data_IF_820279454155
#
_entry.id   IF_820279454155
#
_cell.length_a   1.000
_cell.length_b   1.000
_cell.length_c   1.000
_cell.angle_alpha   90.00
_cell.angle_beta   90.00
_cell.angle_gamma   90.00
#
_symmetry.space_group_name_H-M   'P 1'
#
loop_
_entity.id
_entity.type
_entity.pdbx_description
1 polymer ?
#
# COMPACT_ATOMS: atom_id res chain seq x y z
N UNK A 1 55.52 56.29 -0.99
CA UNK A 1 54.10 56.38 -1.98
C UNK A 1 53.52 54.97 -1.40
N UNK A 2 52.11 54.58 -0.53
CA UNK A 2 52.31 53.03 -0.20
C UNK A 2 50.78 52.83 -0.44
N UNK A 3 50.87 52.06 -1.38
CA UNK A 3 49.28 51.14 -2.05
C UNK A 3 48.50 50.69 -1.13
N UNK A 4 47.36 51.43 -0.30
CA UNK A 4 46.43 50.77 0.38
C UNK A 4 45.32 49.22 -0.44
N UNK A 5 45.57 48.39 -0.54
CA UNK A 5 45.55 47.51 -0.93
C UNK A 5 43.75 47.05 -0.50
N UNK A 6 43.05 47.45 -0.99
CA UNK A 6 41.62 47.27 -0.43
C UNK A 6 41.20 45.98 -0.64
N UNK A 7 41.08 44.93 0.18
CA UNK A 7 40.72 43.97 0.35
C UNK A 7 39.27 43.65 0.16
N UNK A 8 38.47 43.84 -1.07
CA UNK A 8 37.36 43.22 -1.49
C UNK A 8 36.87 41.97 -1.06
N UNK A 9 36.50 41.87 0.10
CA UNK A 9 35.76 40.80 0.56
C UNK A 9 34.99 40.56 -0.27
N UNK A 10 34.90 39.73 -1.62
CA UNK A 10 33.78 39.18 -2.17
C UNK A 10 32.93 38.04 -1.10
N UNK A 11 31.57 38.53 -0.57
CA UNK A 11 30.97 37.88 0.24
C UNK A 11 30.77 36.18 -0.55
N UNK A 12 31.91 35.47 -0.07
CA UNK A 12 31.43 33.81 -0.22
C UNK A 12 29.73 33.40 -0.22
N UNK A 13 29.59 33.37 -1.64
CA UNK A 13 27.99 33.37 -1.96
C UNK A 13 27.72 32.04 -0.97
N UNK A 14 27.68 31.74 0.31
CA UNK A 14 27.10 30.70 1.04
C UNK A 14 26.47 30.32 0.65
N UNK A 15 26.90 28.83 0.20
CA UNK A 15 25.96 27.58 -0.18
C UNK A 15 24.17 27.79 0.31
N UNK A 16 23.57 28.17 -0.80
CA UNK A 16 22.57 28.29 -0.46
C UNK A 16 21.33 26.87 -0.69
N UNK A 17 21.45 26.67 0.52
CA UNK A 17 20.79 24.58 0.90
C UNK A 17 18.83 25.03 0.75
N UNK A 18 18.49 24.96 -0.56
CA UNK A 18 17.39 24.82 -0.65
C UNK A 18 16.77 24.01 0.29
N UNK A 19 17.39 22.70 0.38
CA UNK A 19 16.70 21.33 0.82
C UNK A 19 17.33 21.16 2.24
N UNK A 20 16.61 21.47 3.26
CA UNK A 20 16.85 21.12 4.45
C UNK A 20 16.30 19.22 5.07
N UNK A 21 17.06 18.32 4.98
CA UNK A 21 16.48 16.84 5.50
C UNK A 21 16.06 16.72 6.79
N UNK A 22 16.52 17.12 7.71
CA UNK A 22 15.92 17.25 9.11
C UNK A 22 14.29 17.17 9.35
N UNK A 23 14.02 18.31 8.82
CA UNK A 23 12.19 18.67 8.62
C UNK A 23 11.51 17.75 7.54
N UNK A 24 12.01 17.28 6.42
CA UNK A 24 11.65 15.96 5.61
C UNK A 24 11.78 14.96 6.59
N UNK A 25 12.62 14.16 6.98
CA UNK A 25 12.59 13.15 7.64
C UNK A 25 11.80 13.09 8.69
N UNK A 26 11.48 14.29 9.74
CA UNK A 26 10.24 14.64 10.84
C UNK A 26 9.37 14.38 10.27
N UNK A 27 8.68 15.04 9.69
CA UNK A 27 7.53 14.71 8.42
C UNK A 27 7.06 13.72 8.56
N UNK A 28 8.21 13.01 7.67
CA UNK A 28 7.93 11.96 6.89
C UNK A 28 7.62 10.62 7.69
N UNK A 29 8.44 10.16 9.07
CA UNK A 29 8.20 9.60 10.07
C UNK A 29 6.77 10.08 10.83
N UNK A 30 6.68 11.16 11.07
CA UNK A 30 4.99 11.32 11.90
C UNK A 30 4.13 10.85 10.99
N UNK A 31 4.03 11.20 9.44
CA UNK A 31 2.78 10.63 8.19
C UNK A 31 3.07 9.22 8.30
N UNK A 32 4.22 8.21 8.70
CA UNK A 32 3.87 7.02 8.60
C UNK A 32 3.34 6.54 9.99
N UNK A 33 3.46 6.93 11.08
CA UNK A 33 2.94 6.60 12.19
C UNK A 33 1.82 7.02 12.24
N UNK A 34 0.92 8.08 11.99
CA UNK A 34 -0.61 8.80 11.97
C UNK A 34 -0.72 7.49 10.21
N UNK A 35 -0.28 6.93 9.60
CA UNK A 35 -0.76 6.29 8.42
C UNK A 35 -0.61 4.70 8.63
N UNK A 36 0.49 4.14 9.64
CA UNK A 36 0.26 2.69 10.77
C UNK A 36 -0.91 2.70 11.30
N UNK A 37 -1.21 4.12 12.39
CA UNK A 37 -2.49 3.68 13.09
C UNK A 37 -3.61 3.97 12.20
N UNK A 38 -3.86 4.64 11.54
CA UNK A 38 -5.32 4.57 10.69
C UNK A 38 -5.48 3.47 10.15
N UNK A 39 -4.39 3.08 9.32
CA UNK A 39 -4.56 1.59 8.71
C UNK A 39 -4.45 0.54 9.18
N UNK A 40 -4.58 0.39 10.63
CA UNK A 40 -4.42 -0.74 11.67
C UNK A 40 -5.91 -0.36 11.91
N UNK A 41 -6.54 1.00 12.48
CA UNK A 41 -7.81 1.09 13.11
C UNK A 41 -8.87 0.68 11.94
N UNK A 42 -8.67 1.22 10.58
CA UNK A 42 -9.52 1.06 9.63
C UNK A 42 -9.43 -0.67 9.13
N UNK A 43 -8.30 -1.71 9.80
CA UNK A 43 -8.27 -2.94 9.65
C UNK A 43 -9.11 -3.65 10.34
N UNK A 44 -9.21 -3.22 11.63
CA UNK A 44 -9.58 -3.60 12.86
C UNK A 44 -11.20 -3.27 12.58
N UNK A 45 -11.80 -2.74 12.66
CA UNK A 45 -13.16 -2.16 11.60
C UNK A 45 -13.55 -2.84 10.19
N UNK A 46 -12.75 -3.74 9.95
CA UNK A 46 -13.09 -4.76 8.96
C UNK A 46 -12.89 -3.40 7.30
N UNK A 47 -12.68 -2.34 7.61
CA UNK A 47 -12.68 -1.26 6.68
C UNK A 47 -11.10 -1.84 5.25
N UNK A 48 -10.45 -2.69 5.72
CA UNK A 48 -9.75 -2.96 4.75
C UNK A 48 -9.85 -3.24 3.26
N UNK A 49 -9.36 -3.02 2.51
CA UNK A 49 -9.79 -3.45 1.18
C UNK A 49 -9.07 -4.46 0.44
N UNK A 50 -7.97 -4.80 1.44
CA UNK A 50 -7.18 -5.91 1.06
C UNK A 50 -7.41 -7.57 1.45
N UNK A 51 -8.63 -7.96 1.41
CA UNK A 51 -9.17 -9.37 1.47
C UNK A 51 -9.25 -10.14 0.34
N UNK A 52 -9.12 -10.96 -0.01
CA UNK A 52 -9.33 -11.97 -0.91
C UNK A 52 -10.44 -13.30 -0.73
N UNK A 53 -10.88 -12.71 0.57
CA UNK A 53 -12.17 -13.78 1.07
C UNK A 53 -13.19 -12.80 0.54
N UNK A 54 -14.60 -13.64 0.39
CA UNK A 54 -15.86 -12.83 0.72
C UNK A 54 -15.75 -11.87 2.10
N UNK A 55 -16.10 -10.46 1.78
CA UNK A 55 -16.16 -9.65 3.13
C UNK A 55 -17.57 -9.17 3.03
N UNK A 56 -17.69 -7.94 4.49
CA UNK A 56 -18.92 -7.48 4.39
C UNK A 56 -19.34 -6.39 3.29
N UNK A 57 -18.02 -5.66 2.88
CA UNK A 57 -18.09 -5.04 1.59
C UNK A 57 -18.71 -5.27 0.32
N UNK A 58 -18.73 -7.08 0.44
CA UNK A 58 -19.37 -7.29 -0.92
C UNK A 58 -20.74 -7.29 -0.96
N UNK A 59 -21.33 -7.15 0.10
CA UNK A 59 -22.86 -7.25 0.51
C UNK A 59 -23.65 -5.90 -0.09
N UNK A 60 -22.41 -4.84 -0.39
CA UNK A 60 -23.35 -3.41 -0.68
C UNK A 60 -22.19 -2.81 -1.75
N UNK A 61 -22.17 -2.05 -2.97
CA UNK A 61 -21.76 -1.13 -3.21
C UNK A 61 -20.92 -0.15 -2.62
N UNK A 62 -21.58 0.38 -1.33
CA UNK A 62 -21.59 1.84 -0.91
C UNK A 62 -20.51 1.52 0.17
N UNK A 63 -20.78 0.19 0.77
CA UNK A 63 -19.68 -0.43 1.47
C UNK A 63 -17.69 -0.34 0.82
N UNK A 64 -18.06 -1.03 -0.38
CA UNK A 64 -17.00 -1.22 -1.21
C UNK A 64 -16.38 1.10 -1.19
N UNK A 65 -17.22 1.75 -1.64
CA UNK A 65 -17.29 3.14 -1.52
C UNK A 65 -16.33 3.76 -0.06
N UNK A 66 -16.63 3.38 0.74
CA UNK A 66 -16.63 3.56 1.63
C UNK A 66 -14.91 3.01 2.41
N UNK A 67 -14.62 2.22 2.23
CA UNK A 67 -13.57 1.58 2.49
C UNK A 67 -12.61 2.52 1.33
N UNK A 68 -12.71 2.59 0.42
CA UNK A 68 -11.99 3.49 -0.75
C UNK A 68 -11.95 4.64 0.06
N UNK A 69 -13.22 5.83 0.28
CA UNK A 69 -12.87 6.94 0.92
C UNK A 69 -12.17 7.36 2.62
N UNK A 70 -12.22 5.90 2.88
CA UNK A 70 -11.35 6.05 4.03
C UNK A 70 -10.17 5.49 3.83
N UNK A 71 -9.50 4.97 2.90
CA UNK A 71 -8.22 5.25 2.77
C UNK A 71 -7.84 6.63 2.30
N UNK A 72 -8.34 7.26 1.61
CA UNK A 72 -8.44 8.70 0.53
C UNK A 72 -8.06 9.59 2.39
N UNK A 73 -9.21 9.94 3.25
CA UNK A 73 -9.18 10.21 4.24
C UNK A 73 -7.59 9.96 5.17
N UNK A 74 -7.66 8.35 5.38
CA UNK A 74 -6.03 7.80 5.71
C UNK A 74 -4.81 8.98 5.20
N UNK A 75 -4.78 8.85 4.14
CA UNK A 75 -3.81 9.93 3.10
C UNK A 75 -3.44 10.78 3.59
N UNK A 76 -4.93 11.69 3.13
CA UNK A 76 -4.91 12.81 3.82
C UNK A 76 -4.57 13.39 5.01
N UNK A 77 -4.92 12.83 5.75
CA UNK A 77 -4.68 12.98 7.23
C UNK A 77 -3.06 13.03 7.37
N UNK A 78 -2.82 11.36 7.12
CA UNK A 78 -1.33 10.98 7.70
C UNK A 78 -0.06 12.07 6.88
N UNK A 79 -0.54 11.87 5.20
CA UNK A 79 0.39 13.38 4.79
C UNK A 79 0.28 14.53 4.77
N UNK A 80 -0.98 15.27 5.35
CA UNK A 80 -1.28 16.29 5.43
C UNK A 80 -0.27 16.94 7.08
N UNK A 81 -0.43 16.15 8.18
CA UNK A 81 0.38 15.75 9.22
C UNK A 81 1.55 16.25 9.36
N UNK A 82 2.30 15.24 8.39
CA UNK A 82 3.43 14.89 7.88
C UNK A 82 4.24 16.50 7.44
N UNK A 83 3.33 16.44 6.31
CA UNK A 83 4.17 18.05 5.73
C UNK A 83 3.60 19.28 6.27
N UNK A 84 2.90 19.57 7.24
CA UNK A 84 2.84 20.22 8.63
C UNK A 84 3.91 20.20 9.39
N UNK A 85 4.50 19.10 10.09
CA UNK A 85 5.76 19.43 11.16
C UNK A 85 6.98 19.51 9.48
N UNK A 86 7.10 18.89 8.18
CA UNK A 86 8.20 19.34 7.35
C UNK A 86 8.13 20.49 7.49
N UNK A 87 7.19 21.77 7.20
CA UNK A 87 6.94 23.23 6.98
C UNK A 87 7.20 23.73 8.32
N UNK A 88 6.54 23.12 9.52
CA UNK A 88 7.04 23.68 10.92
C UNK A 88 8.38 24.03 11.34
N UNK A 89 9.49 22.83 11.42
CA UNK A 89 10.10 22.40 11.54
C UNK A 89 11.51 23.35 10.62
N UNK A 90 11.24 23.81 9.55
CA UNK A 90 12.72 23.90 8.76
C UNK A 90 12.87 25.55 9.32
N UNK A 91 14.06 25.99 9.09
CA UNK A 91 14.31 27.16 9.59
C UNK A 91 13.74 28.41 8.94
N UNK A 92 13.97 29.23 9.89
CA UNK A 92 13.18 30.69 9.16
C UNK A 92 14.44 31.20 8.03
N UNK A 93 13.95 31.77 7.29
CA UNK A 93 14.82 32.76 6.47
C UNK A 93 14.22 34.85 6.85
N UNK A 94 15.38 35.42 6.41
CA UNK A 94 15.01 37.22 6.08
C UNK A 94 13.93 36.96 5.48
N UNK A 95 12.35 37.51 5.64
CA UNK A 95 11.45 37.65 4.80
C UNK A 95 11.52 38.58 3.82
N UNK A 96 12.71 39.18 3.91
CA UNK A 96 12.83 40.74 3.10
C UNK A 96 13.68 40.65 1.86
N UNK A 97 14.13 39.69 1.77
CA UNK A 97 14.86 39.30 0.57
C UNK A 97 14.53 38.19 -0.56
N UNK A 98 13.29 37.39 -0.06
CA UNK A 98 13.13 36.22 -1.30
C UNK A 98 11.03 35.86 -0.72
N UNK A 99 10.71 36.80 -0.83
CA UNK A 99 8.74 36.14 -0.73
C UNK A 99 8.75 35.21 -1.75
N UNK A 100 8.83 35.06 -2.91
CA UNK A 100 8.85 34.80 -4.22
C UNK A 100 8.75 33.34 -4.08
N UNK A 101 9.73 32.86 -3.35
CA UNK A 101 9.72 31.51 -3.38
C UNK A 101 9.40 30.57 -2.18
N UNK A 102 8.58 31.15 -1.08
CA UNK A 102 8.20 30.29 -0.08
C UNK A 102 7.75 29.37 0.02
N UNK A 103 6.60 29.70 -0.90
CA UNK A 103 5.67 28.27 -0.83
C UNK A 103 6.19 27.21 -1.94
N UNK A 104 6.84 27.39 -2.99
CA UNK A 104 6.87 26.28 -3.36
C UNK A 104 8.32 25.39 -2.73
N UNK A 105 9.52 26.66 -2.05
CA UNK A 105 10.47 25.60 -0.89
C UNK A 105 9.53 24.98 -0.10
N UNK A 106 8.32 25.69 0.93
CA UNK A 106 7.75 24.96 1.53
C UNK A 106 7.32 23.91 1.42
N UNK A 107 6.30 23.89 0.18
CA UNK A 107 5.93 22.79 -0.52
C UNK A 107 6.45 21.62 -0.40
N UNK A 108 7.35 21.94 -1.24
CA UNK A 108 8.54 20.57 -1.56
C UNK A 108 8.98 20.32 -0.73
N UNK A 109 9.04 20.56 0.68
CA UNK A 109 9.95 19.52 2.06
C UNK A 109 8.17 19.15 2.25
N UNK A 110 6.97 19.72 2.37
CA UNK A 110 6.29 18.63 2.56
C UNK A 110 6.11 17.11 1.34
N UNK A 111 6.21 17.50 0.12
CA UNK A 111 6.43 16.60 -0.70
C UNK A 111 7.73 16.02 -0.48
N UNK A 112 8.60 15.96 -0.40
CA UNK A 112 9.83 15.32 -0.28
C UNK A 112 9.23 14.41 1.27
N UNK A 113 8.35 14.76 2.36
CA UNK A 113 8.55 14.27 3.16
C UNK A 113 7.16 13.35 3.23
N UNK A 114 6.06 13.53 1.75
CA UNK A 114 5.03 12.44 1.79
C UNK A 114 5.92 11.55 0.69
N UNK A 115 6.91 11.54 -0.06
CA UNK A 115 7.29 10.63 -0.48
C UNK A 115 8.52 9.67 0.06
N UNK A 116 9.23 9.87 0.82
CA UNK A 116 9.79 9.49 1.78
C UNK A 116 9.14 8.35 3.26
N UNK A 117 7.63 9.25 3.54
CA UNK A 117 7.01 8.36 3.95
C UNK A 117 6.20 7.25 3.69
N UNK A 118 5.68 7.49 2.32
CA UNK A 118 5.71 6.29 1.35
C UNK A 118 6.83 5.01 1.04
N UNK A 119 7.80 5.62 1.32
CA UNK A 119 9.36 4.32 0.96
C UNK A 119 8.83 3.91 2.20
N UNK A 120 8.98 4.52 2.95
CA UNK A 120 9.33 3.95 5.04
C UNK A 120 7.77 2.81 4.78
N UNK A 121 6.68 3.40 4.73
CA UNK A 121 5.42 2.60 4.57
C UNK A 121 5.40 1.44 4.12
N UNK A 122 6.22 1.44 2.96
CA UNK A 122 6.01 0.27 1.41
C UNK A 122 7.14 -0.86 2.12
N UNK A 123 8.21 -0.17 2.59
CA UNK A 123 9.44 -1.05 2.90
C UNK A 123 8.79 -1.64 4.50
N UNK A 124 8.44 -1.11 5.45
CA UNK A 124 7.80 -1.74 6.37
C UNK A 124 6.44 -2.95 6.07
N UNK A 125 5.70 -2.56 5.12
CA UNK A 125 4.52 -3.74 4.35
C UNK A 125 5.24 -4.81 3.91
N UNK A 126 6.49 -4.62 3.25
CA UNK A 126 7.27 -5.78 2.49
C UNK A 126 8.08 -6.69 3.60
N UNK A 127 8.44 -6.11 4.72
CA UNK A 127 8.88 -6.82 6.27
C UNK A 127 7.82 -7.89 6.56
N UNK A 128 6.55 -7.19 6.68
CA UNK A 128 5.43 -7.62 7.33
C UNK A 128 5.09 -9.05 6.06
N UNK A 129 5.27 -8.82 5.05
CA UNK A 129 4.73 -9.77 4.14
C UNK A 129 5.77 -11.24 3.80
N UNK A 130 7.06 -10.42 4.06
CA UNK A 130 8.41 -11.59 4.39
C UNK A 130 8.04 -12.53 5.49
N UNK A 131 7.49 -11.67 6.18
CA UNK A 131 7.95 -12.64 8.01
C UNK A 131 6.37 -13.32 8.04
N UNK A 132 5.28 -13.12 7.60
CA UNK A 132 4.00 -14.19 7.26
C UNK A 132 4.44 -15.36 6.25
N UNK A 133 5.22 -14.92 5.88
CA UNK A 133 5.69 -15.63 4.44
C UNK A 133 6.32 -17.03 5.25
N UNK A 134 7.14 -16.54 6.13
CA UNK A 134 8.57 -17.40 6.83
C UNK A 134 8.21 -18.24 7.91
N UNK A 135 6.49 -17.97 8.30
CA UNK A 135 5.81 -19.20 8.97
C UNK A 135 5.29 -20.13 8.13
N UNK A 136 5.17 -20.43 7.31
CA UNK A 136 4.95 -21.54 6.60
C UNK A 136 6.56 -22.39 6.03
N UNK A 137 6.43 -23.80 6.84
CA UNK A 137 7.68 -24.77 6.42
C UNK A 137 9.06 -24.71 5.74
N UNK A 138 10.03 -25.05 6.28
CA UNK A 138 11.44 -25.05 5.33
C UNK A 138 11.38 -24.82 3.89
N UNK A 139 11.94 -24.56 2.89
CA UNK A 139 11.82 -24.74 1.39
C UNK A 139 11.57 -26.26 0.99
N UNK A 140 12.17 -26.76 1.33
CA UNK A 140 12.69 -28.37 0.70
C UNK A 140 11.40 -28.99 0.16
N UNK A 141 10.00 -29.34 0.44
CA UNK A 141 9.40 -29.80 -0.34
C UNK A 141 7.91 -29.89 -0.28
N UNK A 142 7.46 -28.25 -0.48
CA UNK A 142 6.19 -27.59 -1.27
C UNK A 142 6.37 -26.86 -2.46
N UNK A 143 5.81 -27.15 -3.28
CA UNK A 143 5.71 -26.54 -4.55
C UNK A 143 4.84 -25.23 -3.87
N UNK A 144 5.63 -24.21 -4.32
CA UNK A 144 5.10 -22.81 -4.54
C UNK A 144 4.06 -22.97 -4.81
N UNK A 145 2.76 -22.19 -3.08
CA UNK A 145 1.41 -22.20 -3.48
C UNK A 145 1.41 -20.64 -4.22
N UNK A 146 0.94 -20.89 -5.16
CA UNK A 146 0.18 -19.39 -6.17
C UNK A 146 -0.53 -18.91 -5.82
N UNK A 147 -0.36 -17.32 -5.68
CA UNK A 147 -1.15 -16.59 -5.05
C UNK A 147 -2.56 -16.63 -5.46
N UNK A 148 -2.71 -17.53 -6.90
CA UNK A 148 -4.10 -17.73 -7.35
C UNK A 148 -4.64 -18.91 -6.27
N UNK A 149 -3.73 -19.86 -6.06
CA UNK A 149 -4.34 -21.15 -5.52
C UNK A 149 -4.80 -20.58 -4.00
N UNK A 150 -4.26 -19.93 -3.48
CA UNK A 150 -5.00 -19.22 -2.41
C UNK A 150 -6.85 -18.78 -2.19
N UNK A 151 -7.01 -18.05 -3.29
CA UNK A 151 -8.12 -18.05 -3.81
C UNK A 151 -9.23 -18.87 -3.92
N UNK A 152 -8.74 -20.24 -4.75
CA UNK A 152 -9.48 -21.09 -4.47
C UNK A 152 -9.45 -22.37 -4.05
N UNK A 153 -8.60 -21.97 -3.10
CA UNK A 153 -8.02 -22.88 -1.74
C UNK A 153 -9.39 -23.79 -1.29
N UNK A 154 -10.39 -23.36 -0.90
CA UNK A 154 -11.39 -23.91 0.01
C UNK A 154 -11.92 -24.65 -1.62
N UNK A 155 -12.56 -24.34 -2.52
CA UNK A 155 -12.64 -25.22 -3.60
C UNK A 155 -12.17 -26.31 -4.01
N UNK A 156 -10.68 -26.56 -3.97
CA UNK A 156 -10.27 -27.15 -4.15
C UNK A 156 -10.42 -28.18 -3.22
N UNK A 157 -10.11 -27.79 -1.62
CA UNK A 157 -10.46 -28.71 -0.61
C UNK A 157 -11.97 -29.30 -0.81
N UNK A 158 -13.15 -28.56 -1.14
CA UNK A 158 -14.09 -29.19 -1.69
C UNK A 158 -13.85 -30.48 -2.38
N UNK A 159 -13.19 -29.99 -3.90
CA UNK A 159 -13.08 -31.06 -4.82
C UNK A 159 -12.57 -31.72 -4.46
N UNK A 160 -11.83 -32.62 -3.94
CA UNK A 160 -11.06 -33.53 -3.27
C UNK A 160 -11.59 -34.30 -1.94
N UNK A 161 -12.80 -33.25 -1.45
CA UNK A 161 -12.93 -33.58 -0.28
C UNK A 161 -13.58 -35.44 -0.32
N UNK A 162 -13.15 -36.02 0.43
CA UNK A 162 -13.53 -37.83 0.51
C UNK A 162 -14.33 -37.97 1.62
N UNK A 163 -15.02 -39.20 1.81
CA UNK A 163 -15.39 -39.23 3.22
C UNK A 163 -14.42 -40.68 4.22
N UNK A 164 -13.41 -41.00 2.83
CA UNK A 164 -12.51 -42.14 3.25
C UNK A 164 -11.22 -41.43 3.18
N UNK A 165 -10.82 -41.90 4.22
CA UNK A 165 -9.05 -41.77 4.43
C UNK A 165 -8.38 -42.42 3.40
N UNK A 166 -7.50 -42.18 2.05
CA UNK A 166 -6.54 -42.14 1.30
C UNK A 166 -5.60 -41.87 1.21
N UNK A 167 -4.23 -42.97 1.40
CA UNK A 167 -2.71 -42.39 1.72
C UNK A 167 -2.12 -41.75 0.14
N UNK A 168 -3.14 -41.77 -0.68
CA UNK A 168 -2.06 -41.12 -1.84
C UNK A 168 -1.51 -39.75 -2.06
N UNK A 169 -0.53 -39.35 -2.28
CA UNK A 169 0.06 -38.21 -2.90
C UNK A 169 -0.99 -36.63 -3.46
N UNK A 170 -1.89 -37.06 -2.50
CA UNK A 170 -2.91 -35.49 -2.69
C UNK A 170 -2.25 -33.89 -3.28
N UNK A 171 -1.11 -33.78 -2.50
CA UNK A 171 -0.41 -32.96 -2.76
C UNK A 171 -0.03 -32.43 -4.23
N UNK A 172 0.55 -33.45 -5.06
CA UNK A 172 0.69 -32.82 -6.16
C UNK A 172 -0.63 -33.20 -7.21
N UNK A 173 -1.82 -33.82 -7.08
CA UNK A 173 -3.21 -34.20 -7.36
C UNK A 173 -3.64 -32.47 -6.97
N UNK A 174 -3.62 -31.84 -6.26
CA UNK A 174 -4.42 -30.65 -5.88
C UNK A 174 -3.25 -29.49 -6.96
N UNK A 175 -2.30 -29.52 -6.57
CA UNK A 175 -1.43 -28.41 -7.05
C UNK A 175 -1.96 -28.03 -8.87
N UNK A 176 -1.51 -29.83 -9.45
CA UNK A 176 -2.40 -29.86 -10.97
C UNK A 176 -3.57 -29.34 -10.93
N UNK A 177 -4.48 -29.88 -10.28
CA UNK A 177 -5.90 -29.46 -10.35
C UNK A 177 -5.88 -27.25 -10.02
N UNK A 178 -5.34 -26.89 -9.21
CA UNK A 178 -5.19 -25.70 -9.01
C UNK A 178 -5.14 -24.87 -10.11
N UNK A 179 -3.77 -25.12 -10.76
CA UNK A 179 -3.19 -24.93 -12.32
C UNK A 179 -4.41 -24.98 -13.28
N UNK A 180 -4.73 -26.05 -13.70
CA UNK A 180 -6.29 -26.24 -14.76
C UNK A 180 -6.97 -25.05 -13.77
N UNK A 181 -7.74 -24.86 -12.98
CA UNK A 181 -8.63 -24.25 -12.84
C UNK A 181 -8.92 -23.21 -12.76
N UNK A 182 -6.77 -22.64 -12.49
CA UNK A 182 -7.10 -21.12 -12.78
C UNK A 182 -7.07 -20.90 -14.36
N UNK A 183 -6.45 -21.83 -14.72
CA UNK A 183 -6.31 -21.29 -16.32
C UNK A 183 -7.48 -21.58 -17.11
N UNK A 184 -8.73 -22.21 -16.30
CA UNK A 184 -10.37 -22.29 -17.02
C UNK A 184 -10.85 -20.43 -16.87
N UNK A 185 -10.33 -20.39 -15.56
CA UNK A 185 -10.89 -18.79 -15.63
C UNK A 185 -10.39 -17.61 -16.83
N UNK A 186 -8.90 -18.56 -17.39
CA UNK A 186 -9.11 -17.20 -18.11
C UNK A 186 -10.39 -17.10 -19.16
N UNK A 187 -10.05 -15.64 -20.54
CA UNK A 187 -10.65 -15.84 -21.98
C UNK A 187 -11.33 -17.03 -22.22
N UNK A 188 -9.92 -17.92 -22.36
CA UNK A 188 -10.38 -19.19 -22.98
C UNK A 188 -12.00 -20.32 -22.54
N UNK A 189 -11.58 -20.15 -20.81
CA UNK A 189 -12.61 -20.66 -20.99
C UNK A 189 -11.96 -22.14 -20.17
N UNK A 190 -12.57 -23.09 -19.88
CA UNK A 190 -12.03 -24.80 -19.45
C UNK A 190 -12.08 -25.91 -20.71
N UNK A 191 -11.05 -26.38 -20.98
CA UNK A 191 -10.99 -27.17 -22.03
C UNK A 191 -11.40 -28.05 -21.90
N UNK A 192 -11.92 -29.01 -22.73
CA UNK A 192 -13.02 -30.10 -22.76
C UNK A 192 -11.70 -31.13 -21.90
N UNK A 193 -10.93 -31.47 -22.46
CA UNK A 193 -10.37 -32.75 -22.10
C UNK A 193 -9.63 -32.18 -20.52
N UNK A 194 -9.38 -30.89 -20.13
CA UNK A 194 -9.14 -30.39 -19.18
C UNK A 194 -10.28 -30.96 -17.97
N UNK A 195 -11.26 -30.71 -18.82
CA UNK A 195 -12.23 -31.49 -17.24
C UNK A 195 -12.60 -32.30 -17.63
N UNK A 196 -12.69 -33.12 -18.83
CA UNK A 196 -12.62 -34.76 -18.52
C UNK A 196 -11.25 -35.25 -17.66
N UNK A 197 -10.43 -34.86 -17.82
CA UNK A 197 -9.15 -35.09 -17.03
C UNK A 197 -9.48 -34.47 -15.46
N UNK A 198 -10.01 -33.63 -15.42
CA UNK A 198 -10.71 -33.41 -13.47
C UNK A 198 -11.51 -34.31 -13.65
N UNK A 199 -12.45 -34.64 -13.75
CA UNK A 199 -13.37 -35.74 -13.62
C UNK A 199 -13.21 -37.21 -13.34
N UNK A 200 -12.09 -37.27 -13.93
CA UNK A 200 -11.71 -38.85 -14.25
C UNK A 200 -10.18 -39.15 -12.18
N UNK A 201 -9.24 -37.38 -12.35
CA UNK A 201 -8.93 -37.58 -11.21
C UNK A 201 -9.33 -37.52 -10.16
N UNK A 202 -10.90 -36.70 -9.93
CA UNK A 202 -11.52 -36.70 -8.71
C UNK A 202 -12.13 -38.01 -8.34
N UNK A 203 -12.94 -38.43 -9.57
CA UNK A 203 -13.36 -39.87 -9.17
C UNK A 203 -11.95 -40.78 -8.81
N UNK A 204 -11.50 -40.73 -9.26
CA UNK A 204 -10.22 -41.63 -8.55
C UNK A 204 -9.68 -41.29 -7.29
N UNK A 205 -9.48 -40.33 -6.71
CA UNK A 205 -9.33 -39.96 -5.42
C UNK A 205 -10.27 -39.86 -4.68
N UNK A 206 -11.22 -39.62 -4.99
CA UNK A 206 -13.08 -39.73 -3.99
C UNK A 206 -13.46 -40.89 -3.94
N UNK A 207 -13.38 -41.86 -5.16
CA UNK A 207 -14.38 -43.36 -5.31
C UNK A 207 -15.85 -42.76 -5.47
N UNK A 208 -16.59 -41.44 -5.87
CA UNK A 208 -17.55 -41.45 -6.08
C UNK A 208 -17.56 -41.63 -7.71
N UNK A 209 -19.14 -41.71 -7.81
CA UNK A 209 -19.26 -42.07 -9.56
C UNK A 209 -19.19 -41.00 -10.39
N UNK A 210 -18.32 -41.46 -11.74
CA UNK A 210 -18.13 -40.59 -12.71
C UNK A 210 -19.25 -39.36 -13.02
N UNK A 211 -20.18 -39.49 -13.09
CA UNK A 211 -21.41 -37.85 -13.31
C UNK A 211 -21.24 -37.05 -12.04
N UNK A 212 -21.23 -37.68 -10.95
CA UNK A 212 -20.78 -37.44 -9.89
C UNK A 212 -19.91 -36.12 -9.47
N UNK A 213 -18.67 -37.17 -9.84
CA UNK A 213 -17.41 -36.23 -9.89
C UNK A 213 -17.52 -35.34 -11.42
N UNK A 214 -17.65 -35.87 -12.04
CA UNK A 214 -18.27 -34.34 -13.63
C UNK A 214 -19.05 -33.28 -12.99
N UNK A 215 -20.18 -33.29 -12.18
CA UNK A 215 -21.10 -31.88 -11.59
C UNK A 215 -20.14 -31.55 -10.58
N UNK A 216 -19.24 -31.77 -9.80
CA UNK A 216 -18.35 -31.46 -8.48
C UNK A 216 -17.59 -30.83 -9.23
N UNK A 217 -16.60 -30.63 -10.44
CA UNK A 217 -15.61 -30.35 -11.14
C UNK A 217 -16.75 -29.25 -12.43
N UNK A 218 -17.81 -29.01 -13.05
CA UNK A 218 -18.49 -27.91 -13.02
C UNK A 218 -18.77 -27.24 -11.44
N UNK A 219 -19.29 -27.23 -10.87
CA UNK A 219 -19.19 -26.70 -9.33
C UNK A 219 -18.07 -25.63 -8.99
N UNK A 220 -17.27 -26.40 -9.07
CA UNK A 220 -15.77 -25.90 -8.90
C UNK A 220 -15.13 -25.11 -9.77
N UNK A 221 -15.58 -25.23 -11.47
CA UNK A 221 -15.07 -24.34 -12.03
C UNK A 221 -15.57 -23.04 -12.12
N UNK A 222 -17.42 -23.00 -11.52
CA UNK A 222 -18.30 -21.91 -11.32
C UNK A 222 -17.42 -21.43 -10.20
N UNK A 223 -17.26 -21.52 -9.22
CA UNK A 223 -16.80 -20.77 -7.82
C UNK A 223 -15.16 -20.63 -8.19
N UNK A 224 -14.44 -21.41 -8.69
CA UNK A 224 -13.32 -20.54 -9.15
C UNK A 224 -13.46 -19.49 -10.08
N UNK A 225 -14.32 -19.39 -10.87
CA UNK A 225 -14.28 -18.25 -11.78
C UNK A 225 -14.88 -17.09 -11.35
N UNK A 226 -15.92 -17.27 -10.72
CA UNK A 226 -16.53 -16.13 -9.77
C UNK A 226 -15.71 -15.91 -8.36
N UNK A 227 -14.83 -16.24 -8.07
CA UNK A 227 -13.71 -16.06 -6.89
C UNK A 227 -12.69 -15.46 -7.81
N UNK A 228 -11.93 -15.64 -8.87
CA UNK A 228 -11.18 -14.92 -9.63
C UNK A 228 -11.48 -13.41 -10.24
N UNK A 229 -12.90 -13.39 -10.44
CA UNK A 229 -13.44 -12.21 -11.07
C UNK A 229 -13.88 -11.47 -9.94
N UNK A 230 -14.30 -11.37 -9.02
CA UNK A 230 -14.35 -10.94 -7.50
C UNK A 230 -12.78 -10.08 -7.26
N UNK A 231 -11.87 -11.11 -6.93
CA UNK A 231 -10.47 -10.80 -6.29
C UNK A 231 -9.69 -9.38 -7.82
N UNK A 232 -10.10 -9.95 -9.09
CA UNK A 232 -10.05 -8.53 -9.65
C UNK A 232 -10.58 -7.57 -9.59
N UNK A 233 -11.66 -7.44 -9.76
CA UNK A 233 -12.79 -6.29 -9.32
C UNK A 233 -12.01 -5.50 -7.96
N UNK A 234 -12.09 -6.31 -6.84
CA UNK A 234 -11.02 -5.66 -5.75
C UNK A 234 -9.73 -5.20 -5.67
N UNK A 235 -8.97 -5.78 -6.68
CA UNK A 235 -7.80 -5.71 -6.68
C UNK A 235 -7.73 -4.06 -8.11
N UNK A 236 -9.04 -4.17 -8.68
CA UNK A 236 -8.84 -2.65 -9.28
C UNK A 236 -9.49 -2.08 -8.83
N UNK A 237 -10.33 -1.82 -7.77
CA UNK A 237 -10.70 -0.84 -6.83
C UNK A 237 -9.74 -0.30 -5.67
N UNK A 238 -9.13 -1.79 -5.40
CA UNK A 238 -7.44 -0.87 -4.43
C UNK A 238 -6.79 -0.46 -5.02
N UNK A 239 -6.15 -0.79 -6.49
CA UNK A 239 -4.92 0.27 -6.72
C UNK A 239 -5.38 1.30 -7.33
N UNK A 240 -6.78 1.53 -7.86
CA UNK A 240 -7.30 2.90 -7.74
C UNK A 240 -7.54 3.37 -6.59
N UNK A 241 -8.18 3.02 -5.74
CA UNK A 241 -8.07 4.20 -4.40
C UNK A 241 -6.97 4.24 -3.52
N UNK A 242 -5.74 3.44 -3.45
CA UNK A 242 -4.07 3.82 -3.56
C UNK A 242 -3.65 4.67 -4.21
N UNK A 243 -3.55 4.83 -5.42
CA UNK A 243 -3.66 5.70 -6.40
C UNK A 243 -4.05 7.32 -6.19
N UNK A 244 -5.05 7.56 -5.89
CA UNK A 244 -6.14 8.45 -6.31
C UNK A 244 -5.39 8.94 -4.61
N UNK A 245 -5.42 8.50 -3.30
CA UNK A 245 -5.17 8.77 -1.91
C UNK A 245 -3.79 9.11 -1.84
N UNK A 246 -2.70 8.45 -2.57
CA UNK A 246 -1.30 9.02 -2.70
C UNK A 246 -1.18 10.08 -3.13
N UNK A 247 -1.79 10.33 -4.27
CA UNK A 247 -2.12 11.99 -5.11
C UNK A 247 -2.40 13.03 -4.69
N UNK A 248 -3.83 12.58 -3.57
CA UNK A 248 -4.44 13.96 -2.81
C UNK A 248 -3.48 13.67 -1.67
N UNK A 249 -2.81 12.80 -1.07
CA UNK A 249 -1.69 12.90 -0.16
C UNK A 249 -0.84 13.80 -0.23
N UNK A 250 -0.35 13.62 -1.39
CA UNK A 250 0.68 14.46 -1.80
C UNK A 250 0.10 16.33 -2.42
N UNK A 251 -0.78 16.30 -2.29
CA UNK A 251 -1.34 17.39 -2.74
C UNK A 251 -1.55 18.39 -0.97
N UNK A 252 -1.96 17.37 -0.48
CA UNK A 252 -2.63 17.68 1.17
C UNK A 252 -0.92 17.91 1.94
N UNK A 253 -0.12 16.99 1.96
CA UNK A 253 1.30 17.15 2.22
C UNK A 253 1.76 18.35 1.83
N UNK A 254 2.00 18.93 0.56
CA UNK A 254 2.43 20.50 0.11
C UNK A 254 1.40 21.45 0.78
N UNK A 255 0.36 21.28 0.71
CA UNK A 255 -0.41 22.43 1.16
C UNK A 255 -0.23 22.79 2.61
N UNK A 256 -0.13 21.32 3.47
CA UNK A 256 -0.29 21.52 5.13
C UNK A 256 1.40 22.41 4.82
N UNK A 257 2.16 21.63 4.29
CA UNK A 257 3.68 22.15 4.66
C UNK A 257 3.79 23.90 4.24
N UNK A 258 2.96 24.34 3.29
CA UNK A 258 3.30 25.39 3.64
C UNK A 258 2.41 26.61 4.45
N UNK A 259 1.51 26.15 4.88
CA UNK A 259 0.92 26.38 6.28
C UNK A 259 1.71 26.49 7.71
N UNK A 260 2.22 25.35 7.52
CA UNK A 260 2.99 25.18 8.45
C UNK A 260 4.63 25.83 8.51
N UNK A 261 4.53 25.94 7.35
CA UNK A 261 5.79 27.54 6.82
C UNK A 261 5.38 28.54 7.52
N UNK A 262 4.14 29.18 6.98
CA UNK A 262 3.40 30.22 7.29
C UNK A 262 3.31 30.31 9.09
N UNK A 263 2.70 29.65 9.15
CA UNK A 263 2.84 29.76 11.05
C UNK A 263 4.21 29.75 11.47
N UNK A 264 5.30 29.29 11.41
CA UNK A 264 6.45 29.42 11.19
C UNK A 264 7.13 30.98 11.63
N UNK A 265 6.61 31.57 10.26
CA UNK A 265 7.50 32.75 10.04
C UNK A 265 6.39 34.08 10.91
N UNK A 266 5.06 33.60 11.33
CA UNK A 266 4.58 34.36 11.83
C UNK A 266 4.40 34.61 13.45
N UNK A 267 5.20 32.91 14.37
CA UNK A 267 5.41 33.14 15.48
C UNK A 267 6.68 33.94 15.45
N UNK A 268 7.21 34.58 15.32
CA UNK A 268 8.72 35.08 15.92
C UNK A 268 8.04 37.07 15.46
N UNK A 269 7.91 37.57 15.99
CA UNK A 269 8.40 38.93 16.68
C UNK A 269 9.71 38.65 17.44
N UNK A 270 10.71 40.07 16.79
CA UNK A 270 11.97 39.48 17.40
C UNK A 270 11.98 39.95 18.52
N UNK A 271 13.17 38.87 19.13
CA UNK A 271 13.75 39.06 20.41
C UNK A 271 14.71 39.96 20.20
N UNK A 272 15.07 41.14 20.04
CA UNK A 272 15.59 42.45 20.04
C UNK A 272 15.49 42.95 21.65
N UNK A 273 15.84 42.41 22.30
CA UNK A 273 16.25 43.02 23.45
C UNK A 273 16.51 44.37 23.26
N UNK A 274 15.81 45.59 23.42
CA UNK A 274 16.80 46.50 22.91
C UNK A 274 17.24 47.42 24.29
N UNK A 275 18.82 46.84 24.67
CA UNK A 275 19.82 46.94 25.77
C UNK A 275 20.58 48.49 25.30
N UNK A 276 20.09 49.17 24.41
CA UNK A 276 20.34 50.71 24.70
C UNK A 276 19.08 51.54 25.14
N UNK A 277 19.01 51.70 26.57
CA UNK A 277 18.80 53.16 27.09
C UNK A 277 20.41 53.66 28.01
N UNK A 278 21.23 54.27 27.47
CA UNK A 278 21.62 54.93 28.13
C UNK A 278 21.39 57.10 27.75
#
# INVERSE_FOLDING_TARGET
MQTSERIETVPIEGRRDFLRWTPVIAGALVGSAFFIVLVAFGTSLGLSVASTAPTWRDTSPSLTVLSGLYLVLTALVSFGFGGYVAGRLRTTWDAGLHTEFVEFRDGTHGLLAWALAVVISGLVAAVIATAVGSKAVPPAATPATNAGEALIAYDLDRLFRSERRQDGNLVYSRAEASRILLAATSRAGMKPDDREYLSHLVASHTGIAQPDAARRVDEAITAATLAVKRARQSAVILGFSIAVSLLLGAAAAWYASCLGGQHRDQAAPPLRWNLSRT
#
